data_IF_983234569811
#
_entry.id   IF_983234569811
#
_cell.length_a   1.000
_cell.length_b   1.000
_cell.length_c   1.000
_cell.angle_alpha   90.00
_cell.angle_beta   90.00
_cell.angle_gamma   90.00
#
_symmetry.space_group_name_H-M   'P 1'
#
loop_
_entity.id
_entity.type
_entity.pdbx_description
1 polymer ?
#
# COMPACT_ATOMS: atom_id res chain seq x y z
N UNK A 1 35.13 82.89 -45.26
CA UNK A 1 34.74 82.03 -43.98
C UNK A 1 33.85 80.51 -44.78
N UNK A 2 34.63 79.21 -44.75
CA UNK A 2 33.96 78.23 -46.22
C UNK A 2 32.17 77.99 -44.72
N UNK A 3 31.43 77.85 -45.82
CA UNK A 3 30.30 77.37 -45.43
C UNK A 3 30.59 75.66 -45.53
N UNK A 4 30.27 75.07 -43.88
CA UNK A 4 29.81 73.35 -44.08
C UNK A 4 28.62 73.54 -44.59
N UNK A 5 28.42 72.09 -45.50
CA UNK A 5 27.15 72.14 -45.88
C UNK A 5 27.37 70.40 -45.13
N UNK A 6 26.46 70.26 -44.05
CA UNK A 6 25.58 68.88 -44.04
C UNK A 6 25.34 67.80 -44.99
N UNK A 7 26.13 66.93 -45.01
CA UNK A 7 25.36 65.43 -45.65
C UNK A 7 24.92 64.83 -44.84
N UNK A 8 23.39 64.87 -44.83
CA UNK A 8 22.49 63.47 -44.69
C UNK A 8 22.63 62.02 -45.15
N UNK A 9 23.35 61.19 -44.55
CA UNK A 9 23.06 59.70 -45.49
C UNK A 9 21.70 59.18 -44.81
N UNK A 10 20.95 59.27 -45.53
CA UNK A 10 19.79 58.64 -44.95
C UNK A 10 20.14 57.13 -45.05
N UNK A 11 20.26 56.43 -44.01
CA UNK A 11 20.15 55.31 -43.41
C UNK A 11 19.03 54.88 -43.79
N UNK A 12 18.71 53.79 -44.84
CA UNK A 12 17.60 53.26 -45.01
C UNK A 12 17.73 52.05 -44.45
N UNK A 13 16.77 52.07 -43.30
CA UNK A 13 16.32 50.36 -42.43
C UNK A 13 15.75 49.87 -42.68
N UNK A 14 16.38 48.87 -43.66
CA UNK A 14 15.00 47.95 -43.74
C UNK A 14 14.64 46.86 -43.21
N UNK A 15 13.84 47.13 -41.78
CA UNK A 15 12.80 46.19 -41.39
C UNK A 15 12.77 44.72 -41.91
N UNK A 16 13.34 43.87 -41.72
CA UNK A 16 12.96 42.65 -42.32
C UNK A 16 11.98 41.97 -41.38
N UNK A 17 10.44 42.01 -41.61
CA UNK A 17 9.42 41.56 -41.02
C UNK A 17 9.79 39.77 -41.25
N UNK A 18 10.08 39.65 -40.49
CA UNK A 18 10.17 37.53 -40.69
C UNK A 18 8.79 37.27 -40.51
N UNK A 19 7.80 37.47 -41.60
CA UNK A 19 6.36 36.63 -41.45
C UNK A 19 6.73 35.38 -41.05
N UNK A 20 6.55 34.91 -39.72
CA UNK A 20 6.47 33.12 -39.19
C UNK A 20 5.27 32.66 -39.89
N UNK A 21 5.38 32.05 -40.79
CA UNK A 21 4.37 30.82 -41.90
C UNK A 21 3.78 30.43 -40.54
N UNK A 22 2.54 30.56 -39.49
CA UNK A 22 2.04 29.83 -38.82
C UNK A 22 1.41 28.28 -39.58
N UNK A 23 1.75 27.54 -39.42
CA UNK A 23 1.23 26.36 -40.22
C UNK A 23 -0.28 26.26 -39.63
N UNK A 24 -1.16 26.24 -40.26
CA UNK A 24 -2.60 25.81 -39.18
C UNK A 24 -2.44 24.04 -39.45
N UNK A 25 -3.09 23.75 -38.60
CA UNK A 25 -3.42 22.05 -38.20
C UNK A 25 -4.77 21.46 -39.35
N UNK A 26 -4.47 20.62 -39.62
CA UNK A 26 -5.42 20.30 -41.26
C UNK A 26 -6.54 19.38 -39.71
N UNK A 27 -7.93 19.33 -40.64
CA UNK A 27 -8.56 18.49 -39.84
C UNK A 27 -8.08 17.31 -39.73
N UNK A 28 -7.44 16.76 -40.70
CA UNK A 28 -7.16 15.16 -40.78
C UNK A 28 -5.75 14.98 -39.85
N UNK A 29 -4.68 16.24 -39.31
CA UNK A 29 -4.04 16.00 -38.48
C UNK A 29 -4.54 16.04 -37.53
N UNK A 30 -5.67 16.21 -36.77
CA UNK A 30 -6.38 16.72 -35.63
C UNK A 30 -6.76 15.38 -35.23
N UNK A 31 -7.94 14.57 -36.25
CA UNK A 31 -8.35 13.39 -36.19
C UNK A 31 -7.55 12.15 -35.53
N UNK A 32 -6.23 11.89 -36.74
CA UNK A 32 -5.54 11.27 -36.33
C UNK A 32 -4.74 10.97 -35.37
N UNK A 33 -4.20 12.64 -34.66
CA UNK A 33 -3.97 12.68 -33.07
C UNK A 33 -4.72 12.03 -32.30
N UNK A 34 -5.75 12.63 -32.31
CA UNK A 34 -7.32 11.83 -30.94
C UNK A 34 -7.50 10.34 -31.12
N UNK A 35 -7.05 9.95 -32.39
CA UNK A 35 -7.34 8.59 -32.45
C UNK A 35 -6.16 7.37 -32.04
N UNK A 36 -4.58 8.52 -32.11
CA UNK A 36 -3.68 7.89 -31.67
C UNK A 36 -3.59 8.00 -30.11
N UNK A 37 -4.53 9.40 -29.53
CA UNK A 37 -4.16 9.31 -27.89
C UNK A 37 -5.48 8.52 -27.39
N UNK A 38 -6.13 8.19 -28.42
CA UNK A 38 -7.62 7.07 -27.48
C UNK A 38 -6.85 5.99 -27.73
N UNK A 39 -6.37 5.24 -28.53
CA UNK A 39 -5.84 4.29 -28.66
C UNK A 39 -4.85 4.05 -26.93
N UNK A 40 -3.76 5.16 -27.15
CA UNK A 40 -2.53 4.94 -26.09
C UNK A 40 -2.89 4.97 -24.81
N UNK A 41 -4.26 5.44 -24.72
CA UNK A 41 -4.71 5.97 -23.41
C UNK A 41 -5.57 4.59 -22.69
N UNK A 42 -6.28 3.86 -23.71
CA UNK A 42 -6.85 2.78 -23.20
C UNK A 42 -5.88 1.65 -22.80
N UNK A 43 -4.74 1.30 -23.36
CA UNK A 43 -3.59 0.49 -22.40
C UNK A 43 -2.96 1.18 -20.83
N UNK A 44 -3.02 2.15 -21.87
CA UNK A 44 -2.18 2.76 -20.08
C UNK A 44 -3.47 2.92 -18.62
N UNK A 45 -4.12 2.71 -19.19
CA UNK A 45 -5.39 2.50 -17.88
C UNK A 45 -4.86 1.56 -16.84
N UNK A 46 -5.20 0.20 -18.01
CA UNK A 46 -5.36 -1.40 -17.14
C UNK A 46 -4.17 -1.21 -16.34
N UNK A 47 -2.60 -0.73 -17.21
CA UNK A 47 -1.34 -0.75 -16.67
C UNK A 47 -1.00 -0.05 -15.29
N UNK A 48 -2.12 1.26 -15.60
CA UNK A 48 -1.66 1.88 -14.40
C UNK A 48 -2.50 1.53 -12.96
N UNK A 49 -3.35 0.95 -13.29
CA UNK A 49 -4.73 -0.26 -12.17
C UNK A 49 -3.62 -1.09 -11.74
N UNK A 50 -3.04 -1.96 -12.28
CA UNK A 50 -1.81 -3.01 -11.36
C UNK A 50 -0.54 -2.28 -10.78
N UNK A 51 0.04 -0.85 -11.90
CA UNK A 51 1.38 -1.16 -11.08
C UNK A 51 0.53 -0.40 -9.56
N UNK A 52 -0.64 0.75 -9.50
CA UNK A 52 -1.05 1.27 -7.99
C UNK A 52 -1.42 -0.36 -7.41
N UNK A 53 -1.64 -0.99 -7.69
CA UNK A 53 -2.08 -2.64 -7.05
C UNK A 53 -0.36 -2.86 -6.53
N UNK A 54 0.54 -2.88 -6.96
CA UNK A 54 1.57 -3.36 -6.39
C UNK A 54 2.17 -2.50 -5.14
N UNK A 55 1.66 -1.22 -5.92
CA UNK A 55 2.01 -0.15 -4.85
C UNK A 55 1.58 0.06 -3.68
N UNK A 56 0.38 -0.78 -3.10
CA UNK A 56 -0.30 -0.64 -2.30
C UNK A 56 -0.07 -2.08 -1.87
N UNK A 57 0.11 -2.55 -2.53
CA UNK A 57 0.50 -4.85 -1.81
C UNK A 57 2.19 -4.14 -0.77
N UNK A 58 2.74 -3.44 -1.59
CA UNK A 58 4.21 -3.14 -0.99
C UNK A 58 4.54 -2.20 -0.03
N UNK A 59 3.18 -1.40 0.32
CA UNK A 59 3.04 -0.62 1.49
C UNK A 59 2.13 -1.40 2.33
N UNK A 60 1.96 -2.34 2.26
CA UNK A 60 1.09 -2.88 3.48
C UNK A 60 2.15 -4.24 4.30
N UNK A 61 3.23 -4.41 3.25
CA UNK A 61 4.56 -5.26 3.82
C UNK A 61 5.10 -4.68 5.18
N UNK A 62 5.59 -3.49 4.10
CA UNK A 62 5.82 -2.41 5.02
C UNK A 62 5.19 -1.97 6.18
N UNK A 63 4.04 -1.88 6.11
CA UNK A 63 3.15 -1.72 7.29
C UNK A 63 3.06 -2.45 8.47
N UNK A 64 2.92 -3.98 7.95
CA UNK A 64 2.90 -5.20 8.85
C UNK A 64 4.28 -5.34 9.45
N UNK A 65 5.57 -5.03 8.94
CA UNK A 65 6.65 -5.21 9.45
C UNK A 65 6.76 -4.05 10.63
N UNK A 66 6.15 -3.08 10.72
CA UNK A 66 6.89 -1.77 11.44
C UNK A 66 5.58 -2.00 12.57
N UNK A 67 4.59 -2.89 12.14
CA UNK A 67 3.45 -3.25 13.28
C UNK A 67 4.13 -4.39 13.94
N UNK A 68 4.59 -5.23 13.56
CA UNK A 68 5.45 -5.97 14.32
C UNK A 68 6.21 -5.28 15.38
N UNK A 69 6.97 -4.78 14.72
CA UNK A 69 8.34 -3.95 15.64
C UNK A 69 7.06 -3.33 16.98
N UNK A 70 6.63 -2.50 16.39
CA UNK A 70 5.52 -2.30 17.56
C UNK A 70 5.14 -2.77 18.75
N UNK A 71 4.47 -4.18 18.59
CA UNK A 71 4.35 -5.21 18.96
C UNK A 71 5.23 -5.96 20.19
N UNK A 72 6.39 -6.08 19.23
CA UNK A 72 7.76 -6.33 20.06
C UNK A 72 8.24 -5.64 21.27
N UNK A 73 8.15 -4.44 21.14
CA UNK A 73 8.30 -3.50 22.30
C UNK A 73 7.49 -3.18 22.68
N UNK A 74 6.09 -3.58 22.81
CA UNK A 74 5.18 -3.49 23.87
C UNK A 74 5.03 -4.40 24.50
N UNK A 75 5.39 -5.83 23.93
CA UNK A 75 6.01 -6.43 24.39
C UNK A 75 7.51 -6.89 25.57
N UNK A 76 7.82 -6.26 24.85
CA UNK A 76 9.59 -5.79 26.06
C UNK A 76 8.95 -4.88 27.13
N UNK A 77 8.02 -4.02 27.41
CA UNK A 77 7.38 -3.31 28.20
C UNK A 77 6.57 -4.01 29.39
N UNK A 78 5.52 -4.73 28.73
CA UNK A 78 4.62 -5.32 29.43
C UNK A 78 4.56 -6.88 29.73
N UNK A 79 5.25 -7.71 28.98
CA UNK A 79 5.38 -9.16 29.08
C UNK A 79 5.00 -9.70 28.64
N UNK A 80 3.48 -8.73 28.11
CA UNK A 80 2.72 -9.82 27.30
C UNK A 80 2.42 -8.85 26.15
N UNK A 81 1.86 -9.54 24.62
CA UNK A 81 1.23 -8.33 23.90
C UNK A 81 -0.04 -8.03 24.32
N UNK A 82 -0.79 -6.87 23.54
CA UNK A 82 -2.14 -6.12 23.45
C UNK A 82 -3.30 -7.30 23.68
N UNK A 83 -4.12 -7.39 24.71
CA UNK A 83 -4.95 -8.19 24.91
C UNK A 83 -6.34 -8.42 23.82
N UNK A 84 -5.97 -7.68 22.71
CA UNK A 84 -7.30 -7.75 21.34
C UNK A 84 -7.05 -7.98 20.55
N UNK A 85 -8.59 -9.31 20.59
CA UNK A 85 -8.83 -10.51 19.44
C UNK A 85 -9.72 -9.84 18.46
N UNK A 86 -9.28 -10.86 17.17
CA UNK A 86 -9.82 -10.30 15.72
C UNK A 86 -9.85 -8.61 16.10
N UNK A 87 -8.58 -8.30 16.11
CA UNK A 87 -8.69 -6.29 15.62
C UNK A 87 -8.57 -6.68 13.98
N UNK A 88 -9.12 -5.93 13.65
CA UNK A 88 -8.83 -5.84 11.59
C UNK A 88 -9.65 -4.25 11.39
N UNK A 89 -8.86 -4.13 10.53
CA UNK A 89 -9.58 -2.34 9.73
C UNK A 89 -10.54 -2.95 9.14
N UNK A 90 -11.69 -2.29 8.71
CA UNK A 90 -12.59 -2.39 7.99
C UNK A 90 -12.97 -0.63 7.68
N UNK A 91 -13.92 -0.47 6.70
CA UNK A 91 -14.40 1.25 6.20
C UNK A 91 -15.80 1.14 6.97
N UNK A 92 -16.36 0.12 7.95
CA UNK A 92 -17.47 0.51 8.79
C UNK A 92 -16.28 1.16 10.22
N UNK A 93 -17.45 1.65 10.97
CA UNK A 93 -17.26 1.96 12.27
C UNK A 93 -15.62 2.45 12.10
N UNK A 94 -15.34 3.43 10.84
CA UNK A 94 -14.32 4.77 11.03
C UNK A 94 -12.93 3.96 10.78
N UNK A 95 -12.84 2.78 10.22
CA UNK A 95 -11.61 2.00 10.54
C UNK A 95 -10.84 1.28 11.70
N UNK A 96 -12.35 1.35 12.75
CA UNK A 96 -11.89 0.79 13.50
C UNK A 96 -12.19 -1.02 13.82
N UNK A 97 -12.86 -1.35 12.57
CA UNK A 97 -13.23 -2.91 12.28
C UNK A 97 -14.42 -3.17 13.04
N UNK A 98 -14.52 -4.16 13.76
CA UNK A 98 -15.92 -4.68 14.04
C UNK A 98 -15.44 -4.62 15.64
N UNK A 99 -16.52 -4.15 16.18
CA UNK A 99 -16.91 -3.35 17.74
C UNK A 99 -15.45 -2.41 18.11
N UNK A 100 -15.00 -1.56 17.50
CA UNK A 100 -13.83 -1.15 17.84
C UNK A 100 -12.50 -1.48 17.91
N UNK A 101 -12.42 -2.61 17.67
CA UNK A 101 -11.08 -3.66 18.20
C UNK A 101 -9.83 -3.20 17.24
N UNK A 102 -9.79 -2.87 16.31
CA UNK A 102 -8.53 -2.08 15.46
C UNK A 102 -8.09 -0.48 16.32
N UNK A 103 -9.62 0.20 16.92
CA UNK A 103 -8.75 1.40 17.56
C UNK A 103 -8.54 0.94 19.25
N UNK A 104 -9.33 0.08 19.39
CA UNK A 104 -8.64 -0.89 20.81
C UNK A 104 -7.24 -0.95 20.85
N UNK A 105 -6.79 -1.81 19.89
CA UNK A 105 -5.18 -1.80 19.25
C UNK A 105 -4.54 -0.91 18.90
N UNK A 106 -4.98 0.31 18.06
CA UNK A 106 -4.60 1.90 18.49
C UNK A 106 -3.79 2.22 19.53
N UNK A 107 -4.97 2.44 20.57
CA UNK A 107 -5.16 2.68 21.80
C UNK A 107 -4.01 2.04 22.73
N UNK A 108 -3.96 0.80 22.68
CA UNK A 108 -2.72 0.10 23.44
C UNK A 108 -1.54 0.30 22.66
N UNK A 109 -1.19 0.94 21.49
CA UNK A 109 -0.05 0.75 20.80
C UNK A 109 0.29 2.41 20.66
N UNK A 110 -0.39 3.33 21.40
CA UNK A 110 -0.03 4.68 21.32
C UNK A 110 1.15 5.26 21.47
N UNK A 111 2.16 4.45 22.00
CA UNK A 111 3.28 4.91 23.16
C UNK A 111 4.62 4.34 22.10
N UNK A 112 3.81 3.75 21.25
CA UNK A 112 5.44 2.87 20.27
C UNK A 112 4.59 3.15 18.98
N UNK A 113 3.70 3.32 18.69
CA UNK A 113 3.40 3.74 17.25
C UNK A 113 2.03 4.13 17.19
N UNK A 114 2.12 5.32 16.57
CA UNK A 114 0.94 6.15 16.37
C UNK A 114 0.89 7.15 15.07
N UNK A 115 -0.47 7.28 14.37
CA UNK A 115 -1.31 6.55 14.16
C UNK A 115 -0.70 4.86 13.69
N UNK A 116 -1.46 3.47 14.01
CA UNK A 116 -1.44 2.24 13.54
C UNK A 116 -1.72 2.44 11.86
N UNK A 117 -0.97 1.44 11.02
CA UNK A 117 -1.35 1.29 9.15
C UNK A 117 -3.34 1.06 9.58
N UNK A 118 -3.58 2.17 8.30
CA UNK A 118 -5.34 1.47 8.06
C UNK A 118 -5.32 1.53 6.36
N UNK A 119 -5.51 0.11 6.24
CA UNK A 119 -5.79 0.00 4.56
C UNK A 119 -6.41 0.95 4.01
N UNK A 120 -6.07 1.56 2.73
CA UNK A 120 -6.02 2.55 2.25
C UNK A 120 -7.32 2.53 1.42
N UNK A 121 -7.77 1.22 0.86
CA UNK A 121 -8.99 0.79 0.26
C UNK A 121 -10.12 0.71 0.87
N UNK A 122 -10.02 0.15 2.55
CA UNK A 122 -11.12 -0.33 3.10
C UNK A 122 -11.83 -0.81 3.06
N UNK A 123 -11.69 -1.70 1.99
CA UNK A 123 -13.05 -2.85 1.41
C UNK A 123 -13.56 -3.66 2.25
N UNK A 124 -14.53 -3.97 2.21
CA UNK A 124 -15.46 -4.70 3.38
C UNK A 124 -15.05 -6.58 2.67
N UNK A 125 -14.43 -6.62 4.14
CA UNK A 125 -13.96 -8.31 4.04
C UNK A 125 -12.97 -8.98 2.96
N UNK A 126 -12.36 -7.97 2.09
CA UNK A 126 -11.42 -8.41 1.53
C UNK A 126 -9.91 -8.20 1.77
N UNK A 127 -8.87 -6.91 2.14
CA UNK A 127 -8.10 -5.93 1.71
C UNK A 127 -8.40 -5.77 3.25
N UNK A 128 -7.73 -6.82 4.08
CA UNK A 128 -7.60 -5.74 6.08
C UNK A 128 -6.35 -6.20 6.14
N UNK A 129 -5.55 -5.02 7.33
CA UNK A 129 -5.17 -5.73 8.42
C UNK A 129 -5.65 -6.49 9.26
N UNK A 130 -5.10 -7.26 9.90
CA UNK A 130 -5.64 -8.22 10.61
C UNK A 130 -4.77 -8.17 11.99
N UNK A 131 -4.96 -8.25 12.68
CA UNK A 131 -4.15 -8.89 14.41
C UNK A 131 -5.20 -9.73 15.41
N UNK A 132 -4.29 -10.77 15.97
CA UNK A 132 -5.17 -11.59 16.99
C UNK A 132 -4.03 -12.00 17.75
N UNK A 133 -4.09 -11.86 19.14
CA UNK A 133 -3.45 -12.60 20.36
C UNK A 133 -3.99 -13.64 20.93
N UNK A 134 -3.41 -15.00 20.99
CA UNK A 134 -3.97 -15.76 22.00
C UNK A 134 -4.09 -15.97 23.51
N UNK A 135 -5.22 -16.08 23.67
CA UNK A 135 -5.36 -15.72 25.11
C UNK A 135 -4.90 -17.43 25.79
N UNK A 136 -5.11 -18.37 25.14
CA UNK A 136 -4.25 -19.78 25.57
C UNK A 136 -3.10 -19.78 25.58
N UNK A 137 -2.22 -18.95 24.96
CA UNK A 137 -0.72 -18.52 25.18
C UNK A 137 -0.39 -17.46 25.92
N UNK A 138 -1.08 -16.74 27.04
CA UNK A 138 -1.25 -16.20 27.93
C UNK A 138 -1.02 -14.87 27.27
N UNK A 139 -1.57 -14.96 25.70
CA UNK A 139 -1.24 -13.34 25.08
C UNK A 139 0.07 -12.98 24.80
N UNK A 140 1.05 -14.68 24.52
CA UNK A 140 2.34 -14.52 24.27
C UNK A 140 2.40 -14.77 23.23
N UNK A 141 1.66 -14.50 22.21
CA UNK A 141 1.52 -14.76 20.67
C UNK A 141 0.85 -14.08 19.83
N UNK A 142 1.28 -13.75 18.49
CA UNK A 142 0.10 -12.41 17.78
C UNK A 142 0.65 -12.89 16.43
N UNK A 143 -0.35 -12.93 15.49
CA UNK A 143 -0.23 -12.95 14.15
C UNK A 143 -0.84 -11.77 13.79
N UNK A 144 -0.01 -11.31 12.83
CA UNK A 144 -0.24 -10.17 11.56
C UNK A 144 -0.25 -11.10 10.38
N UNK A 145 -1.88 -10.28 9.91
CA UNK A 145 -2.14 -10.89 8.35
C UNK A 145 -2.33 -9.39 7.49
N UNK A 146 -2.68 -9.70 6.32
CA UNK A 146 -3.00 -9.27 5.23
C UNK A 146 -3.15 -9.34 3.47
N UNK A 147 -3.91 -9.35 3.09
CA UNK A 147 -3.97 -9.93 1.90
C UNK A 147 -3.85 -8.83 0.82
N UNK A 148 -2.84 -9.42 -0.47
CA UNK A 148 -3.21 -8.78 -1.33
C UNK A 148 -3.50 -8.46 -2.38
N UNK A 149 -3.74 -7.51 -3.00
CA UNK A 149 -4.14 -6.92 -4.58
C UNK A 149 -3.72 -7.60 -5.62
N UNK A 150 -2.19 -7.30 -5.71
CA UNK A 150 -1.73 -8.03 -7.21
C UNK A 150 -1.69 -9.41 -7.10
N UNK A 151 -2.37 -10.55 -8.36
CA UNK A 151 -1.40 -11.48 -8.20
C UNK A 151 -0.17 -11.95 -8.72
N UNK A 152 0.47 -10.91 -8.95
CA UNK A 152 1.94 -11.42 -8.79
C UNK A 152 2.51 -10.93 -7.49
N UNK A 153 2.04 -10.96 -6.63
CA UNK A 153 2.30 -11.15 -4.86
C UNK A 153 1.75 -12.49 -4.54
N UNK A 154 1.31 -13.33 -5.37
CA UNK A 154 0.50 -14.52 -4.43
C UNK A 154 1.56 -15.55 -3.87
N UNK A 155 2.72 -15.66 -4.81
CA UNK A 155 4.16 -16.27 -4.83
C UNK A 155 4.40 -15.82 -3.15
N UNK A 156 4.16 -14.91 -2.62
CA UNK A 156 4.56 -14.05 -1.55
C UNK A 156 3.57 -14.40 -0.02
N UNK A 157 2.30 -14.97 -0.59
CA UNK A 157 1.35 -15.33 0.61
C UNK A 157 0.98 -16.78 0.37
N UNK A 158 1.86 -17.82 -0.29
CA UNK A 158 1.68 -18.89 -0.56
C UNK A 158 2.94 -19.71 0.30
N UNK A 159 4.11 -18.31 0.26
CA UNK A 159 5.86 -18.93 1.21
C UNK A 159 6.23 -17.93 2.31
N UNK A 160 5.18 -17.51 2.90
CA UNK A 160 5.37 -17.09 4.02
C UNK A 160 5.46 -17.46 5.30
N UNK A 161 5.15 -19.05 5.34
CA UNK A 161 5.28 -19.84 6.49
C UNK A 161 3.82 -19.70 6.86
N UNK A 162 2.84 -18.98 6.84
CA UNK A 162 1.63 -18.76 7.28
C UNK A 162 0.46 -20.76 6.67
N UNK A 163 -0.83 -20.11 7.25
CA UNK A 163 -1.78 -21.09 7.09
C UNK A 163 -2.67 -20.79 5.89
N UNK A 164 -2.53 -19.94 5.57
CA UNK A 164 -4.04 -19.17 4.52
C UNK A 164 -2.92 -18.60 3.16
N UNK A 165 -3.24 -19.31 2.06
CA UNK A 165 -2.66 -19.15 0.72
C UNK A 165 -3.31 -17.99 -0.08
N UNK A 166 -4.14 -17.07 0.86
CA UNK A 166 -4.64 -15.56 0.42
C UNK A 166 -4.32 -14.52 1.39
N UNK A 167 -3.52 -14.95 2.61
CA UNK A 167 -3.22 -13.80 2.71
C UNK A 167 -1.80 -14.03 3.58
N UNK A 168 -0.83 -12.84 3.34
CA UNK A 168 0.41 -12.51 3.65
C UNK A 168 0.72 -12.77 5.28
N UNK A 169 1.24 -13.59 5.74
CA UNK A 169 0.91 -13.59 7.49
C UNK A 169 2.65 -13.01 8.02
N UNK A 170 2.90 -12.36 8.46
CA UNK A 170 3.95 -12.59 9.73
C UNK A 170 3.57 -12.63 11.23
N UNK A 171 4.37 -13.21 11.94
CA UNK A 171 4.64 -13.06 13.43
C UNK A 171 5.39 -14.08 14.12
N UNK A 172 5.36 -13.86 15.72
CA UNK A 172 6.48 -14.65 15.83
C UNK A 172 5.13 -16.12 16.87
N UNK A 173 5.33 -17.04 15.74
CA UNK A 173 4.88 -18.29 16.00
C UNK A 173 5.58 -19.01 17.52
N UNK A 174 5.05 -18.98 18.70
CA UNK A 174 6.10 -19.35 19.88
C UNK A 174 7.30 -20.75 19.22
N UNK A 175 8.65 -20.72 20.30
CA UNK A 175 9.21 -21.22 19.92
C UNK A 175 8.67 -22.70 20.02
N UNK A 176 7.50 -23.21 20.69
CA UNK A 176 6.67 -24.96 21.09
C UNK A 176 6.20 -25.13 19.67
N UNK A 177 5.98 -23.99 18.72
CA UNK A 177 5.16 -24.25 17.08
C UNK A 177 6.37 -24.81 15.96
N UNK A 178 7.32 -24.34 16.26
CA UNK A 178 8.73 -25.04 15.46
C UNK A 178 9.27 -26.13 15.74
N UNK A 179 8.72 -26.48 17.09
CA UNK A 179 9.74 -27.95 17.68
C UNK A 179 8.53 -29.07 17.77
N UNK A 180 7.21 -28.83 17.67
CA UNK A 180 6.75 -29.67 18.23
C UNK A 180 6.12 -30.41 17.41
N UNK A 181 5.67 -29.76 16.14
CA UNK A 181 5.04 -29.65 14.72
C UNK A 181 5.36 -29.62 13.59
N UNK A 182 5.69 -30.62 12.44
CA UNK A 182 6.18 -30.51 11.06
C UNK A 182 4.83 -29.87 10.28
N UNK A 183 4.11 -29.34 10.55
CA UNK A 183 2.94 -29.14 9.97
C UNK A 183 2.60 -27.54 9.93
N UNK A 184 2.08 -26.98 8.76
CA UNK A 184 1.99 -25.52 8.63
C UNK A 184 0.95 -25.01 9.57
N UNK A 185 1.06 -23.79 9.65
CA UNK A 185 0.12 -22.84 10.96
C UNK A 185 -1.13 -23.00 10.68
N UNK A 186 -1.61 -22.42 12.06
CA UNK A 186 -3.21 -22.15 12.14
C UNK A 186 -4.02 -21.32 11.47
N UNK A 187 -5.43 -21.78 11.69
CA UNK A 187 -6.73 -21.04 11.22
C UNK A 187 -6.88 -20.05 12.38
N UNK A 188 -6.00 -18.76 12.02
CA UNK A 188 -6.50 -17.66 12.36
C UNK A 188 -7.77 -16.60 12.38
N UNK A 189 -9.08 -17.56 11.61
CA UNK A 189 -10.05 -16.65 11.52
C UNK A 189 -11.28 -17.48 12.19
N UNK A 190 -10.88 -18.28 12.91
CA UNK A 190 -12.42 -18.93 13.89
C UNK A 190 -11.79 -19.35 15.02
N UNK A 191 -13.38 -18.75 15.88
CA UNK A 191 -12.99 -18.42 17.45
C UNK A 191 -12.71 -19.63 18.34
N UNK A 192 -11.96 -20.82 17.43
CA UNK A 192 -11.59 -22.00 18.25
C UNK A 192 -10.18 -22.37 18.09
N UNK A 193 -9.77 -21.90 17.28
CA UNK A 193 -8.31 -22.31 16.48
C UNK A 193 -7.17 -21.94 17.44
N UNK A 194 -6.30 -22.64 17.55
CA UNK A 194 -5.44 -22.14 18.64
C UNK A 194 -3.93 -21.84 17.70
N UNK A 195 -3.32 -20.23 18.03
CA UNK A 195 -2.18 -20.05 17.35
C UNK A 195 -0.94 -21.30 16.51
N UNK A 196 -1.22 -22.36 17.68
CA UNK A 196 -0.74 -23.26 17.01
C UNK A 196 -1.06 -24.95 17.22
N UNK A 197 -1.69 -25.55 16.39
CA UNK A 197 -2.03 -26.72 15.98
C UNK A 197 -1.61 -27.63 15.04
N UNK A 198 -0.34 -27.92 14.72
CA UNK A 198 -0.69 -29.04 14.07
C UNK A 198 -0.97 -30.66 14.71
N UNK A 199 -1.62 -31.14 13.87
CA UNK A 199 -2.82 -32.08 14.33
C UNK A 199 -2.26 -33.46 14.30
N UNK A 200 -2.23 -34.43 15.21
CA UNK A 200 -1.28 -35.74 15.41
C UNK A 200 -0.54 -36.61 14.68
#
# INVERSE_FOLDING_TARGET
MRKYSKSETKTNIAIKLWTSRSKAFTLVELLVAISIIGLMSSITVVALKSARAQSRDAKRINQLGQLQTALELYFDKHGTYPQVNNASTSKKENGCGQSGSWCELETALTAFMNPIPRDPLGLQDDYRLYYDSDSNTNNNSYGLMTRMEHGANVSLMVNDGGYYLDFYEIGPEPPYCARTYSGNGADWLTANSKVCQGGD
#
